data_IF_455067172127
#
_entry.id   IF_455067172127
#
_cell.length_a   1.000
_cell.length_b   1.000
_cell.length_c   1.000
_cell.angle_alpha   90.00
_cell.angle_beta   90.00
_cell.angle_gamma   90.00
#
_symmetry.space_group_name_H-M   'P 1'
#
loop_
_entity.id
_entity.type
_entity.pdbx_description
1 polymer ?
#
# COMPACT_ATOMS: atom_id res chain seq x y z
N UNK A 1 -2.85 7.06 -20.21
CA UNK A 1 -4.09 7.70 -19.53
C UNK A 1 -4.54 7.36 -17.71
N UNK A 2 -5.35 8.26 -17.62
CA UNK A 2 -5.48 8.13 -15.97
C UNK A 2 -6.43 6.88 -15.47
N UNK A 3 -6.01 6.28 -16.70
CA UNK A 3 -7.22 4.96 -16.29
C UNK A 3 -6.20 3.79 -16.57
N UNK A 4 -5.27 3.81 -16.74
CA UNK A 4 -4.20 2.50 -17.32
C UNK A 4 -4.18 1.81 -15.77
N UNK A 5 -4.99 0.32 -15.52
CA UNK A 5 -4.44 -0.32 -14.41
C UNK A 5 -3.40 -0.36 -13.73
N UNK A 6 -2.45 -0.40 -14.55
CA UNK A 6 -1.10 -0.62 -14.29
C UNK A 6 0.03 -0.25 -14.75
N UNK A 7 -0.11 1.67 -14.52
CA UNK A 7 0.68 2.52 -14.22
C UNK A 7 1.79 2.16 -13.33
N UNK A 8 3.45 3.03 -13.95
CA UNK A 8 4.31 2.75 -13.61
C UNK A 8 3.74 2.94 -11.91
N UNK A 9 3.31 4.02 -11.85
CA UNK A 9 2.81 4.88 -10.60
C UNK A 9 2.21 3.52 -9.61
N UNK A 10 1.14 3.48 -10.21
CA UNK A 10 0.31 2.15 -9.48
C UNK A 10 1.23 0.74 -9.27
N UNK A 11 2.22 0.32 -9.83
CA UNK A 11 3.13 -0.19 -9.37
C UNK A 11 4.30 0.02 -8.12
N UNK A 12 4.38 1.01 -8.47
CA UNK A 12 5.43 2.21 -7.45
C UNK A 12 4.40 2.00 -5.62
N UNK A 13 3.39 2.22 -5.92
CA UNK A 13 2.36 2.46 -5.01
C UNK A 13 2.44 0.91 -4.07
N UNK A 14 1.99 0.42 -4.82
CA UNK A 14 1.58 -1.50 -4.22
C UNK A 14 3.20 -2.17 -3.81
N UNK A 15 4.52 -1.85 -4.78
CA UNK A 15 5.52 -2.16 -4.13
C UNK A 15 5.86 -1.73 -2.82
N UNK A 16 5.36 -0.39 -2.78
CA UNK A 16 6.21 0.34 -1.71
C UNK A 16 5.26 0.35 -0.29
N UNK A 17 3.80 -0.18 -0.35
CA UNK A 17 3.27 -0.63 0.54
C UNK A 17 3.38 -2.05 1.32
N UNK A 18 4.03 -2.36 0.37
CA UNK A 18 4.57 -4.12 0.59
C UNK A 18 5.63 -3.92 1.03
N UNK A 19 6.46 -2.92 0.57
CA UNK A 19 8.19 -3.13 1.53
C UNK A 19 7.48 -2.77 2.67
N UNK A 20 7.15 -1.50 3.04
CA UNK A 20 6.82 -1.36 4.19
C UNK A 20 6.23 -1.90 5.31
N UNK A 21 5.42 -2.78 4.88
CA UNK A 21 4.82 -4.20 5.54
C UNK A 21 5.84 -5.26 6.00
N UNK A 22 6.71 -5.45 4.54
CA UNK A 22 7.64 -6.51 4.67
C UNK A 22 8.90 -5.93 6.01
N UNK A 23 9.38 -4.55 6.05
CA UNK A 23 10.55 -3.96 7.06
C UNK A 23 9.69 -3.55 8.00
N UNK A 24 8.49 -4.04 8.28
CA UNK A 24 7.98 -4.54 10.21
C UNK A 24 7.70 -5.68 10.02
N UNK A 25 8.30 -6.23 9.07
CA UNK A 25 8.02 -8.17 10.00
C UNK A 25 6.72 -8.49 9.94
N UNK A 26 5.36 -7.97 9.17
CA UNK A 26 4.16 -8.29 9.32
C UNK A 26 4.03 -9.30 8.12
N UNK A 27 3.27 -10.32 8.81
CA UNK A 27 2.37 -10.73 6.88
C UNK A 27 1.57 -10.38 6.42
N UNK A 28 0.70 -10.69 5.49
CA UNK A 28 -0.29 -10.18 5.18
C UNK A 28 -1.62 -10.09 6.06
N UNK A 29 -1.45 -11.40 6.78
CA UNK A 29 -2.69 -11.83 7.55
C UNK A 29 -2.40 -10.85 9.05
N UNK A 30 -1.19 -10.16 9.33
CA UNK A 30 -1.18 -9.81 10.94
C UNK A 30 -1.16 -8.53 10.28
N UNK A 31 -1.28 -8.19 9.37
CA UNK A 31 -1.64 -6.52 8.87
C UNK A 31 -2.98 -6.74 8.49
N UNK A 32 -3.74 -7.51 8.09
CA UNK A 32 -5.43 -7.64 8.22
C UNK A 32 -5.77 -8.10 9.64
N UNK A 33 -5.53 -8.41 10.22
CA UNK A 33 -5.90 -8.74 11.88
C UNK A 33 -5.21 -7.11 12.33
N UNK A 34 -4.83 -6.84 12.32
CA UNK A 34 -4.64 -5.54 12.98
C UNK A 34 -5.87 -3.95 12.00
N UNK A 35 -5.81 -4.48 10.81
CA UNK A 35 -6.99 -3.51 9.94
C UNK A 35 -8.22 -3.78 10.31
N UNK A 36 -8.57 -5.26 11.61
CA UNK A 36 -9.83 -5.95 11.34
C UNK A 36 -10.18 -6.05 9.68
N UNK A 37 -10.25 -6.67 8.76
CA UNK A 37 -9.96 -6.66 7.42
C UNK A 37 -9.70 -8.25 6.81
N UNK A 38 -10.39 -9.34 6.02
CA UNK A 38 -9.58 -10.19 5.27
C UNK A 38 -8.42 -10.18 4.76
N UNK A 39 -7.31 -11.30 5.23
CA UNK A 39 -6.16 -11.15 4.49
C UNK A 39 -6.13 -11.01 2.81
N UNK A 40 -7.46 -11.32 2.10
CA UNK A 40 -7.37 -11.49 1.26
C UNK A 40 -7.29 -10.11 0.40
N UNK A 41 -8.06 -9.08 1.01
CA UNK A 41 -7.91 -7.35 0.90
C UNK A 41 -6.19 -6.95 0.65
N UNK A 42 -4.91 -7.40 1.73
CA UNK A 42 -4.12 -7.17 1.89
C UNK A 42 -3.63 -7.83 0.41
N UNK A 43 -3.91 -9.24 0.05
CA UNK A 43 -3.28 -9.52 -1.23
C UNK A 43 -3.53 -9.14 -2.46
N UNK A 44 -5.05 -8.83 -2.40
CA UNK A 44 -5.90 -7.92 -3.96
C UNK A 44 -5.10 -6.58 -3.86
N UNK A 45 -4.64 -5.77 -2.92
CA UNK A 45 -4.21 -4.62 -3.06
C UNK A 45 -2.63 -4.81 -3.35
N UNK A 46 -2.01 -5.29 -2.73
CA UNK A 46 -0.60 -5.74 -3.19
C UNK A 46 -0.01 -6.46 -4.51
N UNK A 47 -1.38 -7.07 -5.13
CA UNK A 47 -1.05 -7.62 -6.89
C UNK A 47 -1.50 -6.77 -7.69
N UNK A 48 -2.52 -5.41 -7.25
CA UNK A 48 -2.82 -4.91 -7.86
C UNK A 48 -4.36 -4.88 -8.85
N UNK A 49 -4.63 -6.45 -8.30
CA UNK A 49 -6.15 -6.54 -8.61
C UNK A 49 -7.60 -6.07 -7.67
N UNK A 50 -6.90 -4.93 -6.78
CA UNK A 50 -8.03 -4.03 -6.29
C UNK A 50 -7.28 -2.86 -5.86
N UNK A 51 -7.69 -1.81 -6.28
CA UNK A 51 -7.37 -0.10 -6.03
C UNK A 51 -7.74 -0.22 -4.82
N UNK A 52 -6.29 0.54 -3.97
CA UNK A 52 -7.27 1.01 -2.86
C UNK A 52 -8.15 2.36 -2.86
N UNK A 53 -8.91 2.92 -2.52
CA UNK A 53 -9.42 4.16 -2.16
C UNK A 53 -8.69 5.31 -1.00
N UNK A 54 -8.30 6.31 -1.06
CA UNK A 54 -7.38 7.26 -0.15
C UNK A 54 -7.96 7.22 1.00
N UNK A 55 -9.06 6.66 1.75
CA UNK A 55 -8.92 6.55 2.89
C UNK A 55 -8.75 5.46 3.90
N UNK A 56 -8.50 3.99 2.31
CA UNK A 56 -8.16 2.82 2.69
C UNK A 56 -6.25 2.71 2.83
N UNK A 57 -5.46 3.74 2.07
CA UNK A 57 -4.20 3.76 1.62
C UNK A 57 -4.30 4.38 3.42
N UNK A 58 -4.85 5.52 3.64
CA UNK A 58 -4.47 6.06 5.08
C UNK A 58 -4.52 5.74 6.20
N UNK A 59 -5.53 4.22 6.02
CA UNK A 59 -5.71 3.65 7.53
C UNK A 59 -4.79 2.62 7.41
N UNK A 60 -3.94 2.09 6.40
CA UNK A 60 -3.03 0.96 5.40
C UNK A 60 -1.99 1.95 6.31
N UNK A 61 -1.53 3.01 5.95
CA UNK A 61 -0.42 3.63 6.49
C UNK A 61 -0.37 3.78 8.00
N UNK A 62 -1.09 4.00 8.35
CA UNK A 62 -1.51 4.09 9.98
C UNK A 62 -1.60 2.96 10.88
N UNK A 63 -1.78 1.58 10.34
CA UNK A 63 -1.55 0.20 10.80
C UNK A 63 0.16 0.11 10.40
N UNK A 64 0.69 0.68 9.62
CA UNK A 64 2.39 0.62 9.53
C UNK A 64 2.96 1.56 10.20
N UNK A 65 2.00 2.47 10.85
CA UNK A 65 2.85 3.45 11.86
C UNK A 65 3.72 4.43 10.95
N UNK A 66 3.28 4.53 9.78
CA UNK A 66 3.27 6.20 8.75
C UNK A 66 2.60 6.62 7.81
N UNK A 67 2.43 8.33 8.83
CA UNK A 67 1.83 9.06 8.59
C UNK A 67 1.42 8.93 6.91
N UNK A 68 0.42 9.74 6.61
CA UNK A 68 -0.13 9.55 5.13
C UNK A 68 1.04 10.45 4.79
N UNK A 69 1.63 11.79 5.00
CA UNK A 69 2.06 12.89 4.59
C UNK A 69 3.75 12.13 4.43
N UNK A 70 4.40 11.16 5.46
CA UNK A 70 5.29 10.64 5.27
C UNK A 70 5.44 9.34 3.90
N UNK A 71 4.55 8.96 3.78
CA UNK A 71 3.93 7.78 2.80
C UNK A 71 4.14 8.75 1.35
N UNK A 72 3.47 9.31 1.07
CA UNK A 72 3.53 10.77 0.19
C UNK A 72 4.70 11.24 -0.12
N UNK A 73 5.69 11.50 0.39
CA UNK A 73 7.46 11.90 0.04
C UNK A 73 7.84 10.74 -0.05
N UNK A 74 7.66 9.78 0.16
CA UNK A 74 8.32 8.32 -0.30
C UNK A 74 8.12 7.78 -1.19
N UNK A 75 6.57 7.94 -2.05
CA UNK A 75 5.86 7.64 -3.06
C UNK A 75 6.32 8.90 -4.37
N UNK A 76 6.54 9.84 -3.84
CA UNK A 76 6.93 10.87 -5.00
C UNK A 76 8.71 10.99 -5.00
N UNK A 77 9.34 10.44 -4.22
CA UNK A 77 10.78 9.88 -4.59
C UNK A 77 11.35 8.76 -5.05
N UNK A 78 10.29 7.95 -5.24
CA UNK A 78 10.17 6.55 -6.01
C UNK A 78 9.44 6.62 -7.23
N UNK A 79 8.71 7.59 -7.84
CA UNK A 79 8.35 7.79 -9.07
C UNK A 79 9.11 8.36 -9.79
N UNK A 80 10.30 9.39 -8.97
CA UNK A 80 11.28 10.64 -9.81
C UNK A 80 13.08 9.00 -10.11
N UNK A 81 12.78 8.10 -9.27
CA UNK A 81 13.84 7.20 -10.06
C UNK A 81 13.34 6.36 -11.10
#
# INVERSE_FOLDING_TARGET
>A
MLTERYSKEQLILQGLLKKLREDRSLTQGALAEKLRTPQSLISKYESGERHLTFVELNLICTALEVSISQFSLLFEKSIKK
#
